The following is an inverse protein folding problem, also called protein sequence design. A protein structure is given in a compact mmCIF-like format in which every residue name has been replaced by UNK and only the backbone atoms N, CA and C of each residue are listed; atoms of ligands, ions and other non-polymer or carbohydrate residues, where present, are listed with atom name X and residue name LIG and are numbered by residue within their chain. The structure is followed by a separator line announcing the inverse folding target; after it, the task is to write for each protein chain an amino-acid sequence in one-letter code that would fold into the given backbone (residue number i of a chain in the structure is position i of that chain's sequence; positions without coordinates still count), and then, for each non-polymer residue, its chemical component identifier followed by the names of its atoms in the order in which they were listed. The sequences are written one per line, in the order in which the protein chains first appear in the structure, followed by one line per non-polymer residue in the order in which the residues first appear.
data_IF_348943926063
#
_entry.id   IF_348943926063
#
_cell.length_a   1.000
_cell.length_b   1.000
_cell.length_c   1.000
_cell.angle_alpha   90.00
_cell.angle_beta   90.00
_cell.angle_gamma   90.00
#
_symmetry.space_group_name_H-M   'P 1'
#
loop_
_entity.id
_entity.type
_entity.pdbx_description
1 polymer ?
#
# COMPACT_ATOMS: atom_id res chain seq x y z
N UNK A 1 -7.27 13.38 10.36
CA UNK A 1 -6.88 11.90 10.50
C UNK A 1 -8.07 11.24 9.67
N UNK A 2 -7.53 10.28 9.22
CA UNK A 2 -8.16 9.35 8.27
C UNK A 2 -8.06 7.81 8.54
N UNK A 3 -8.32 7.00 7.70
CA UNK A 3 -7.80 5.54 7.57
C UNK A 3 -7.98 4.30 8.08
N UNK A 4 -8.55 4.50 9.56
CA UNK A 4 -8.23 3.20 10.67
C UNK A 4 -8.82 1.92 10.11
N UNK A 5 -9.15 1.92 8.27
CA UNK A 5 -10.16 0.82 8.21
C UNK A 5 -11.08 -0.11 8.86
N UNK A 6 -10.80 -0.65 9.18
CA UNK A 6 -11.82 -1.98 9.80
C UNK A 6 -11.66 -1.77 11.47
N UNK A 7 -10.62 -1.06 12.30
CA UNK A 7 -10.30 -0.83 13.54
C UNK A 7 -10.68 0.42 14.09
N UNK A 8 -11.77 1.43 13.56
CA UNK A 8 -11.64 2.71 13.52
C UNK A 8 -13.08 2.73 14.71
N UNK A 9 -13.91 1.26 14.87
CA UNK A 9 -14.65 1.32 16.07
C UNK A 9 -13.60 1.46 17.80
N UNK A 10 -12.74 0.63 17.63
CA UNK A 10 -12.49 0.57 19.07
C UNK A 10 -11.31 1.70 19.21
N UNK A 11 -10.56 2.44 17.58
CA UNK A 11 -9.73 3.62 18.05
C UNK A 11 -10.40 4.84 18.01
N UNK A 12 -11.59 4.59 17.82
CA UNK A 12 -12.37 6.12 17.92
C UNK A 12 -12.59 7.12 19.19
N UNK A 13 -12.46 6.54 20.22
CA UNK A 13 -12.19 7.48 21.18
C UNK A 13 -11.16 7.83 21.73
N UNK A 14 -9.79 7.22 21.34
CA UNK A 14 -8.25 7.92 21.40
C UNK A 14 -8.08 8.89 20.36
N UNK A 15 -8.78 8.53 19.11
CA UNK A 15 -8.42 9.64 18.22
C UNK A 15 -9.39 10.59 18.28
N UNK A 16 -10.26 10.48 18.77
CA UNK A 16 -11.31 11.88 19.10
C UNK A 16 -10.52 12.57 19.79
N UNK A 17 -9.96 12.27 21.01
CA UNK A 17 -9.39 13.23 22.23
C UNK A 17 -8.06 13.82 21.61
N UNK A 18 -7.35 13.02 20.92
CA UNK A 18 -6.11 13.54 19.61
C UNK A 18 -6.55 14.76 19.03
N UNK A 19 -7.79 14.35 18.25
CA UNK A 19 -8.01 15.55 17.42
C UNK A 19 -8.74 16.85 17.68
N UNK A 20 -9.20 16.52 18.78
CA UNK A 20 -10.09 17.98 19.68
C UNK A 20 -8.69 18.46 20.28
N UNK A 21 -7.83 18.39 21.22
CA UNK A 21 -6.69 18.27 21.61
C UNK A 21 -5.87 18.92 20.45
N UNK A 22 -5.65 18.91 19.27
CA UNK A 22 -4.80 19.10 18.43
C UNK A 22 -5.78 20.62 17.87
N UNK A 23 -7.26 20.89 17.68
CA UNK A 23 -7.63 22.05 17.27
C UNK A 23 -7.94 23.10 18.34
N UNK A 24 -7.62 22.85 19.59
CA UNK A 24 -7.63 23.57 21.19
C UNK A 24 -6.56 24.05 21.04
N UNK A 25 -5.00 23.16 20.52
CA UNK A 25 -3.92 23.81 20.71
C UNK A 25 -3.90 23.25 22.50
N UNK A 26 -4.33 22.10 22.92
CA UNK A 26 -3.53 21.39 23.98
C UNK A 26 -2.78 20.19 23.58
N UNK A 27 -1.91 19.72 24.54
CA UNK A 27 -0.64 19.08 24.53
C UNK A 27 -1.61 17.22 24.13
N UNK A 28 -0.91 16.62 23.57
CA UNK A 28 -1.12 15.24 23.10
C UNK A 28 -0.35 14.18 23.80
N UNK A 29 -0.44 13.72 25.57
CA UNK A 29 0.09 13.38 26.29
C UNK A 29 0.26 11.81 26.00
N UNK A 30 -0.45 10.78 25.47
CA UNK A 30 -0.70 9.40 25.95
C UNK A 30 -0.24 9.05 24.47
N UNK A 31 -0.68 9.49 23.31
CA UNK A 31 -0.13 9.17 21.78
C UNK A 31 0.37 10.04 21.11
N UNK A 32 1.39 9.68 20.45
CA UNK A 32 2.17 10.28 19.45
C UNK A 32 1.73 9.50 17.72
N UNK A 33 1.11 10.49 17.19
CA UNK A 33 0.45 10.54 15.91
C UNK A 33 1.20 11.13 14.60
N UNK A 34 2.36 11.48 14.79
CA UNK A 34 3.41 12.42 13.94
C UNK A 34 3.54 11.30 12.97
N UNK A 35 3.67 9.96 12.52
CA UNK A 35 3.84 9.54 11.07
C UNK A 35 2.87 9.64 10.53
N UNK A 36 1.35 9.67 11.39
CA UNK A 36 -0.10 9.79 10.89
C UNK A 36 0.07 10.87 9.89
N UNK A 37 0.30 11.94 9.65
CA UNK A 37 0.41 13.20 8.92
C UNK A 37 -0.42 13.14 7.55
N UNK A 38 -1.55 13.76 7.31
CA UNK A 38 -2.20 13.21 5.93
C UNK A 38 -1.10 13.21 4.82
N UNK A 39 -0.31 14.41 4.76
CA UNK A 39 1.33 14.13 3.68
C UNK A 39 2.19 13.79 4.20
N UNK A 40 1.97 12.53 3.97
CA UNK A 40 3.65 12.08 4.82
C UNK A 40 4.96 11.52 3.67
N UNK A 41 5.80 11.44 3.70
CA UNK A 41 6.73 10.74 2.99
C UNK A 41 6.66 9.16 3.06
N UNK A 42 6.83 8.55 1.98
CA UNK A 42 6.62 7.05 1.95
C UNK A 42 7.07 6.67 2.84
N UNK A 43 6.19 5.30 3.52
CA UNK A 43 6.85 4.48 4.89
C UNK A 43 8.14 3.61 4.10
N UNK A 44 8.88 3.50 4.78
CA UNK A 44 10.18 2.02 4.45
C UNK A 44 9.44 1.17 4.92
N UNK A 45 8.28 0.33 3.78
CA UNK A 45 7.93 -0.72 3.95
C UNK A 45 9.35 -2.42 3.91
N UNK A 46 8.27 -3.14 3.27
CA UNK A 46 9.30 -4.29 2.68
C UNK A 46 10.81 -4.06 1.33
N UNK A 47 11.38 -4.59 1.59
CA UNK A 47 12.24 -4.48 0.25
C UNK A 47 11.74 -4.71 -0.56
N UNK A 48 11.75 -3.94 -1.99
CA UNK A 48 11.48 -4.05 -3.34
C UNK A 48 10.63 -5.45 -3.82
N UNK A 49 12.01 -6.46 -3.81
CA UNK A 49 11.46 -7.70 -3.86
C UNK A 49 10.64 -8.35 -3.69
N UNK A 50 10.56 -8.30 -2.02
CA UNK A 50 9.43 -9.19 -1.10
C UNK A 50 8.33 -7.94 -1.55
N UNK A 51 8.32 -7.29 -1.48
CA UNK A 51 7.07 -6.35 -2.48
C UNK A 51 6.56 -6.98 -3.45
N UNK A 52 6.98 -7.42 -4.49
CA UNK A 52 6.62 -7.95 -5.84
C UNK A 52 6.50 -9.06 -5.59
N UNK A 53 6.69 -10.25 -3.91
CA UNK A 53 6.70 -11.73 -4.24
C UNK A 53 5.05 -11.38 -2.89
N UNK A 54 5.37 -10.45 -2.21
CA UNK A 54 4.10 -10.13 -1.47
C UNK A 54 2.73 -10.24 -2.42
N UNK A 55 2.78 -9.24 -3.21
CA UNK A 55 1.76 -8.77 -4.84
C UNK A 55 1.38 -9.91 -5.47
N UNK A 56 2.65 -10.94 -5.93
CA UNK A 56 2.01 -11.87 -6.28
C UNK A 56 1.08 -13.17 -5.47
N UNK A 57 1.80 -13.01 -4.26
CA UNK A 57 0.92 -14.42 -3.75
C UNK A 57 0.09 -14.01 -3.01
N UNK A 58 -0.51 -12.48 -2.68
CA UNK A 58 -1.56 -12.07 -2.31
C UNK A 58 -2.77 -12.00 -3.97
N UNK A 59 -2.20 -11.58 -5.30
CA UNK A 59 -3.09 -12.29 -6.02
C UNK A 59 -3.12 -13.76 -6.60
N UNK A 60 -2.12 -14.45 -5.71
CA UNK A 60 -3.01 -15.76 -5.96
C UNK A 60 -3.87 -16.33 -4.91
N UNK A 61 -3.46 -15.85 -3.73
CA UNK A 61 -4.69 -15.76 -2.73
C UNK A 61 -6.15 -15.43 -3.26
N UNK A 62 -6.11 -14.66 -3.51
CA UNK A 62 -7.43 -13.51 -4.12
C UNK A 62 -7.86 -14.64 -5.11
N UNK A 63 -6.81 -14.95 -6.18
CA UNK A 63 -7.57 -16.20 -7.05
C UNK A 63 -8.52 -17.33 -6.42
N UNK A 64 -7.73 -18.01 -5.52
CA UNK A 64 -8.74 -19.50 -4.75
C UNK A 64 -9.99 -18.48 -4.30
N UNK A 65 -9.75 -17.11 -3.75
CA UNK A 65 -10.92 -16.78 -3.36
C UNK A 65 -12.19 -16.24 -4.51
N UNK A 66 -11.35 -16.21 -5.45
CA UNK A 66 -12.60 -15.59 -7.06
C UNK A 66 -12.87 -16.91 -7.50
N UNK A 67 -12.55 -18.01 -6.82
CA UNK A 67 -12.80 -19.28 -7.69
C UNK A 67 -12.01 -19.65 -9.02
N UNK A 68 -11.04 -19.00 -9.00
CA UNK A 68 -10.11 -19.58 -10.40
C UNK A 68 -10.10 -20.96 -10.29
N UNK A 69 -10.47 -21.51 -11.47
CA UNK A 69 -10.16 -22.79 -12.59
C UNK A 69 -8.68 -22.81 -12.52
N UNK A 70 -7.76 -22.99 -12.67
CA UNK A 70 -6.35 -23.39 -12.70
C UNK A 70 -6.25 -24.83 -12.91
N UNK A 71 -5.49 -25.11 -13.71
CA UNK A 71 -5.05 -26.19 -14.41
C UNK A 71 -4.28 -27.10 -13.65
N UNK A 72 -4.10 -27.85 -13.35
CA UNK A 72 -2.98 -28.24 -12.12
C UNK A 72 -1.16 -28.47 -13.01
N UNK A 73 -0.89 -27.73 -12.24
CA UNK A 73 0.74 -28.05 -12.98
C UNK A 73 1.14 -26.21 -13.65
N UNK A 74 -0.25 -25.46 -13.73
CA UNK A 74 -0.03 -23.96 -14.14
C UNK A 74 0.12 -22.77 -13.17
N UNK A 75 -0.06 -22.93 -12.14
CA UNK A 75 0.26 -22.42 -10.70
C UNK A 75 1.59 -22.03 -10.99
N UNK A 76 2.88 -22.50 -10.92
CA UNK A 76 3.88 -22.50 -11.05
C UNK A 76 4.40 -21.18 -11.93
N UNK A 77 3.63 -21.46 -13.29
CA UNK A 77 3.88 -20.63 -14.98
C UNK A 77 2.92 -19.26 -14.40
N UNK A 78 2.33 -19.22 -13.58
CA UNK A 78 0.85 -17.97 -13.51
C UNK A 78 1.86 -17.25 -12.55
N UNK A 79 2.89 -18.12 -11.58
CA UNK A 79 3.71 -17.48 -9.87
C UNK A 79 4.66 -16.62 -11.23
N UNK A 80 5.49 -17.33 -12.29
CA UNK A 80 6.11 -16.57 -12.70
C UNK A 80 5.92 -15.56 -13.69
N UNK A 81 4.54 -15.63 -14.48
CA UNK A 81 4.18 -14.77 -15.53
C UNK A 81 3.69 -13.18 -14.20
N UNK A 82 2.90 -13.50 -13.17
CA UNK A 82 2.55 -12.46 -12.09
C UNK A 82 3.87 -11.66 -11.65
N UNK A 83 5.21 -12.64 -11.18
CA UNK A 83 6.37 -11.93 -10.59
C UNK A 83 7.20 -11.01 -11.66
N UNK A 84 7.44 -11.63 -12.68
CA UNK A 84 7.89 -10.44 -13.84
C UNK A 84 7.00 -9.80 -14.65
N UNK A 85 5.72 -9.66 -14.59
CA UNK A 85 4.42 -8.68 -14.73
C UNK A 85 4.60 -7.66 -14.12
N UNK A 86 4.53 -7.70 -12.58
CA UNK A 86 4.79 -6.90 -11.29
C UNK A 86 6.03 -6.18 -11.10
N UNK A 87 7.05 -6.98 -11.32
CA UNK A 87 8.43 -6.49 -11.37
C UNK A 87 8.35 -5.04 -12.52
N UNK A 88 8.65 -5.62 -13.79
CA UNK A 88 8.38 -4.22 -14.39
C UNK A 88 7.48 -3.28 -14.18
N UNK A 89 6.27 -3.49 -13.51
CA UNK A 89 5.06 -2.26 -13.64
C UNK A 89 5.99 -1.81 -12.09
N UNK A 90 6.62 -2.48 -11.08
CA UNK A 90 7.30 -1.36 -10.19
C UNK A 90 8.66 -0.67 -10.93
N UNK A 91 9.21 -1.09 -11.58
CA UNK A 91 10.53 -0.53 -12.45
C UNK A 91 9.89 0.41 -13.11
N UNK A 92 8.72 0.40 -13.63
CA UNK A 92 8.02 1.50 -14.77
C UNK A 92 7.12 2.91 -13.24
N UNK A 93 7.25 2.38 -12.09
CA UNK A 93 6.63 3.50 -11.61
C UNK A 93 7.54 4.59 -10.98
N UNK A 94 8.50 3.53 -10.25
CA UNK A 94 9.62 4.86 -9.59
C UNK A 94 10.88 4.05 -9.56
N UNK A 95 11.73 4.27 -9.62
CA UNK A 95 13.54 3.73 -9.12
C UNK A 95 13.74 3.76 -8.37
N UNK A 96 13.36 4.30 -6.92
CA UNK A 96 13.79 4.05 -5.71
C UNK A 96 12.62 3.62 -4.55
N UNK A 97 11.43 4.38 -4.75
CA UNK A 97 10.11 4.38 -4.10
C UNK A 97 9.33 2.73 -4.79
N UNK A 98 8.93 2.30 -3.81
CA UNK A 98 8.07 1.01 -4.22
C UNK A 98 6.72 1.05 -3.81
N UNK A 99 5.65 0.74 -4.57
CA UNK A 99 3.94 1.16 -3.70
C UNK A 99 3.75 -0.51 -3.13
N UNK A 100 3.08 -0.51 -2.27
CA UNK A 100 2.11 -1.54 -1.22
C UNK A 100 1.47 -2.64 -2.84
N UNK A 101 1.79 -3.64 -1.86
CA UNK A 101 1.46 -4.84 -2.65
C UNK A 101 0.05 -4.86 -3.62
N UNK A 102 -1.48 -3.86 -2.66
CA UNK A 102 -2.12 -3.86 -3.72
C UNK A 102 -2.00 -2.49 -4.37
N UNK A 103 -1.47 -1.33 -4.24
CA UNK A 103 -1.20 -0.32 -5.66
C UNK A 103 -0.28 -1.26 -6.62
N UNK A 104 0.39 -2.09 -6.21
CA UNK A 104 1.49 -2.44 -7.63
C UNK A 104 0.43 -3.44 -8.77
N UNK A 105 -0.50 -4.45 -7.47
CA UNK A 105 -1.46 -5.14 -8.87
C UNK A 105 -2.24 -4.48 -9.34
N UNK A 106 -3.31 -3.16 -8.85
CA UNK A 106 -3.99 -2.61 -9.42
C UNK A 106 -3.47 -1.49 -9.92
N UNK A 107 -2.34 -0.85 -10.34
CA UNK A 107 -1.49 -0.33 -11.17
C UNK A 107 -1.30 -0.53 -12.57
N UNK A 108 -1.30 -2.18 -12.37
CA UNK A 108 -1.41 -2.64 -14.31
C UNK A 108 -2.86 -2.44 -14.69
N UNK A 109 -3.56 -1.89 -14.40
CA UNK A 109 -5.12 -1.66 -15.02
C UNK A 109 -5.47 -0.40 -14.50
N UNK A 110 -4.98 0.26 -13.90
CA UNK A 110 -5.42 1.82 -14.16
C UNK A 110 -4.16 2.56 -13.85
N UNK A 111 -4.17 3.24 -14.92
CA UNK A 111 -2.78 4.44 -15.59
C UNK A 111 -3.07 6.01 -14.43
N UNK A 112 -3.95 5.92 -13.65
CA UNK A 112 -4.44 6.90 -12.91
C UNK A 112 -4.02 6.81 -11.42
N UNK A 113 -3.20 5.35 -11.31
CA UNK A 113 -3.05 5.04 -9.91
C UNK A 113 -1.12 5.47 -10.16
N UNK A 114 -0.89 5.16 -11.69
CA UNK A 114 0.90 5.33 -11.78
C UNK A 114 0.99 6.62 -11.76
N UNK A 115 -0.07 7.51 -12.65
CA UNK A 115 0.20 9.36 -12.64
C UNK A 115 0.03 9.71 -11.07
N UNK A 116 -1.00 9.32 -10.41
CA UNK A 116 -1.04 9.91 -8.67
C UNK A 116 0.53 9.16 -7.89
N UNK A 117 0.75 7.95 -7.84
CA UNK A 117 2.31 7.53 -7.40
C UNK A 117 3.37 8.52 -7.96
N UNK A 118 3.82 8.11 -8.68
CA UNK A 118 4.68 9.24 -9.29
C UNK A 118 4.69 10.55 -8.85
N UNK A 119 3.60 11.95 -9.26
CA UNK A 119 3.27 12.70 -8.58
C UNK A 119 3.37 12.79 -7.10
N UNK A 120 2.93 11.92 -6.17
CA UNK A 120 3.01 11.83 -4.95
C UNK A 120 4.72 11.36 -4.57
N UNK A 121 5.54 10.35 -4.92
CA UNK A 121 6.85 10.49 -5.15
C UNK A 121 7.90 11.43 -5.70
N UNK A 122 7.24 12.24 -6.02
CA UNK A 122 7.94 13.23 -6.73
C UNK A 122 8.44 14.39 -5.52
N UNK A 123 7.31 14.77 -4.63
CA UNK A 123 7.36 15.92 -3.64
C UNK A 123 8.41 15.28 -2.87
N UNK A 124 8.79 14.38 -2.86
CA UNK A 124 10.02 13.86 -1.72
C UNK A 124 11.24 13.36 -2.31
N UNK A 125 11.45 13.39 -3.29
CA UNK A 125 12.70 13.35 -4.19
C UNK A 125 13.25 14.91 -4.21
N UNK A 126 14.04 14.99 -3.85
CA UNK A 126 15.16 16.24 -4.13
C UNK A 126 15.55 16.26 -5.66
#
# INVERSE_FOLDING_TARGET
MTGTYRDGLHQSPLLADYAANALIGLPNLEIDLGDFTPIRQPLVGLNRDMTILETVQQTMAMGYECLWNIRPEWDELIHECLLNKYRTQVESIDATYTPPPDLIAFSCYDEQIITRLRDYYSNWKE
#
